data_IF_320006655232
#
_entry.id   IF_320006655232
#
_cell.length_a   1.000
_cell.length_b   1.000
_cell.length_c   1.000
_cell.angle_alpha   90.00
_cell.angle_beta   90.00
_cell.angle_gamma   90.00
#
_symmetry.space_group_name_H-M   'P 1'
#
loop_
_entity.id
_entity.type
_entity.pdbx_description
1 polymer ?
#
# COMPACT_ATOMS: atom_id res chain seq x y z
N UNK A 1 21.65 -47.36 16.38
CA UNK A 1 21.42 -46.21 17.85
C UNK A 1 21.31 -45.15 17.68
N UNK A 2 22.45 -44.10 16.94
CA UNK A 2 22.78 -42.85 16.90
C UNK A 2 21.74 -41.66 15.58
N UNK A 3 22.21 -42.88 14.51
CA UNK A 3 20.64 -42.11 13.63
C UNK A 3 19.36 -42.01 14.04
N UNK A 4 18.83 -42.92 14.74
CA UNK A 4 17.02 -42.56 15.52
C UNK A 4 17.16 -41.74 16.12
N UNK A 5 17.83 -41.37 16.98
CA UNK A 5 17.47 -40.10 17.71
C UNK A 5 17.61 -38.77 17.05
N UNK A 6 18.39 -38.58 15.67
CA UNK A 6 18.24 -37.29 15.07
C UNK A 6 17.03 -37.19 13.87
N UNK A 7 16.85 -38.74 13.79
CA UNK A 7 15.48 -38.86 12.54
C UNK A 7 13.84 -38.87 13.44
N UNK A 8 14.44 -39.11 14.74
CA UNK A 8 13.14 -38.60 15.85
C UNK A 8 12.97 -37.25 15.86
N UNK A 9 14.46 -36.59 16.38
CA UNK A 9 13.91 -35.08 16.67
C UNK A 9 13.63 -34.06 15.64
N UNK A 10 13.94 -34.81 13.69
CA UNK A 10 13.82 -34.14 12.47
C UNK A 10 12.16 -34.25 12.33
N UNK A 11 11.43 -35.64 12.79
CA UNK A 11 10.12 -36.14 12.59
C UNK A 11 9.26 -35.24 13.99
N UNK A 12 9.38 -35.19 14.92
CA UNK A 12 9.48 -34.19 15.87
C UNK A 12 9.34 -32.75 15.43
N UNK A 13 9.92 -31.82 14.58
CA UNK A 13 10.37 -30.88 14.41
C UNK A 13 9.61 -30.38 13.38
N UNK A 14 9.39 -31.67 12.21
CA UNK A 14 8.14 -31.92 10.91
C UNK A 14 6.70 -31.29 11.76
N UNK A 15 6.46 -32.39 12.38
CA UNK A 15 5.04 -32.69 13.62
C UNK A 15 5.05 -31.00 13.64
N UNK A 16 5.79 -31.15 14.90
CA UNK A 16 6.05 -29.70 15.71
C UNK A 16 5.56 -28.00 15.15
N UNK A 17 6.65 -27.82 14.08
CA UNK A 17 6.42 -27.04 13.13
C UNK A 17 5.42 -27.05 12.23
N UNK A 18 5.20 -27.88 11.63
CA UNK A 18 4.02 -27.98 10.21
C UNK A 18 2.42 -27.92 11.14
N UNK A 19 2.35 -28.45 12.35
CA UNK A 19 0.89 -28.38 13.12
C UNK A 19 1.04 -26.79 13.67
N UNK A 20 1.85 -25.95 13.77
CA UNK A 20 1.94 -24.69 14.19
C UNK A 20 1.56 -23.93 13.33
N UNK A 21 2.16 -24.28 11.70
CA UNK A 21 2.21 -23.24 10.54
C UNK A 21 0.53 -23.84 10.10
N UNK A 22 0.09 -25.33 9.77
CA UNK A 22 -1.17 -24.74 10.03
C UNK A 22 -1.94 -24.42 10.29
N UNK A 23 -2.24 -24.07 11.75
CA UNK A 23 -3.18 -23.48 12.71
C UNK A 23 -2.77 -22.00 12.49
N UNK A 24 -1.39 -21.52 12.46
CA UNK A 24 -1.31 -20.00 12.07
C UNK A 24 -1.75 -20.09 10.61
N UNK A 25 -2.31 -20.52 9.78
CA UNK A 25 -2.39 -20.56 8.25
C UNK A 25 -3.97 -20.38 8.36
N UNK A 26 -4.59 -21.22 9.39
CA UNK A 26 -6.03 -21.27 9.63
C UNK A 26 -6.28 -20.19 9.99
N UNK A 27 -5.70 -19.49 10.92
CA UNK A 27 -5.83 -18.14 11.84
C UNK A 27 -5.98 -17.23 11.15
N UNK A 28 -4.95 -17.10 9.68
CA UNK A 28 -4.80 -16.04 8.80
C UNK A 28 -5.55 -15.61 8.11
N UNK A 29 -6.39 -17.29 7.71
CA UNK A 29 -7.47 -16.99 6.70
C UNK A 29 -9.02 -16.76 7.41
N UNK A 30 -9.39 -17.33 8.57
CA UNK A 30 -10.27 -16.49 9.55
C UNK A 30 -10.47 -15.26 9.78
N UNK A 31 -9.08 -14.73 9.79
CA UNK A 31 -8.69 -12.83 9.95
C UNK A 31 -9.22 -12.41 8.59
N UNK A 32 -8.59 -13.00 7.90
CA UNK A 32 -8.82 -12.76 6.48
C UNK A 32 -10.14 -12.39 6.07
N UNK A 33 -11.10 -13.65 6.30
CA UNK A 33 -12.58 -13.53 6.36
C UNK A 33 -13.33 -12.59 6.91
N UNK A 34 -12.72 -12.13 8.32
CA UNK A 34 -13.46 -11.12 9.30
C UNK A 34 -13.41 -9.94 8.87
N UNK A 35 -12.28 -9.94 7.87
CA UNK A 35 -11.82 -8.33 7.50
C UNK A 35 -12.55 -8.20 6.07
N UNK A 36 -12.55 -9.08 5.54
CA UNK A 36 -13.41 -8.88 3.94
C UNK A 36 -15.10 -8.94 4.07
N UNK A 37 -15.48 -10.05 5.81
CA UNK A 37 -16.75 -9.21 5.86
C UNK A 37 -17.69 -8.13 6.28
N UNK A 38 -16.14 -7.78 7.45
CA UNK A 38 -15.86 -6.02 8.19
C UNK A 38 -16.32 -5.06 6.41
N UNK A 39 -15.00 -5.44 5.98
CA UNK A 39 -14.95 -4.16 5.14
C UNK A 39 -15.91 -4.33 3.74
N UNK A 40 -17.03 -5.17 3.72
CA UNK A 40 -18.17 -5.88 2.94
C UNK A 40 -19.69 -4.80 3.48
N UNK A 41 -19.54 -5.36 5.25
CA UNK A 41 -20.85 -4.75 5.44
C UNK A 41 -20.62 -3.64 6.22
N UNK A 42 -19.82 -3.46 6.83
CA UNK A 42 -19.19 -2.21 7.62
C UNK A 42 -18.50 -1.09 6.86
N UNK A 43 -18.63 -1.10 5.45
CA UNK A 43 -18.15 -0.09 4.63
C UNK A 43 -17.14 0.74 5.36
N UNK A 44 -16.31 1.11 5.73
CA UNK A 44 -15.66 2.56 6.63
C UNK A 44 -15.60 3.54 5.68
N UNK A 45 -16.79 4.88 6.16
CA UNK A 45 -16.95 5.77 5.63
C UNK A 45 -15.86 6.16 4.58
N UNK A 46 -15.26 6.76 4.08
CA UNK A 46 -14.55 7.71 2.85
C UNK A 46 -13.62 8.26 4.03
N UNK A 47 -12.77 8.09 4.25
CA UNK A 47 -11.79 9.32 5.22
C UNK A 47 -11.55 10.66 4.30
N UNK A 48 -11.97 11.60 4.60
CA UNK A 48 -12.05 12.56 3.90
C UNK A 48 -10.91 12.71 2.88
N UNK A 49 -10.55 12.68 2.20
CA UNK A 49 -8.96 12.86 1.16
C UNK A 49 -8.59 14.31 1.44
N UNK A 50 -7.36 14.63 1.96
CA UNK A 50 -7.18 16.15 2.20
C UNK A 50 -7.26 16.39 1.02
N UNK A 51 -8.25 17.35 0.95
CA UNK A 51 -8.51 18.30 -0.47
C UNK A 51 -7.03 18.38 -0.85
N UNK A 52 -6.99 18.46 -1.84
CA UNK A 52 -5.48 19.10 -2.71
C UNK A 52 -5.29 20.65 -3.24
N UNK A 53 -4.54 21.34 -2.34
CA UNK A 53 -4.32 22.61 -2.57
C UNK A 53 -5.09 23.01 -3.76
N UNK A 54 -6.38 23.48 -3.72
CA UNK A 54 -6.82 24.24 -4.60
C UNK A 54 -6.10 25.17 -5.53
N UNK A 55 -5.17 25.11 -6.62
CA UNK A 55 -4.55 26.10 -6.59
C UNK A 55 -5.75 27.68 -6.95
N UNK A 56 -5.22 28.75 -6.30
CA UNK A 56 -5.49 30.28 -6.43
C UNK A 56 -6.45 30.43 -7.39
N UNK A 57 -7.88 29.99 -7.82
CA UNK A 57 -8.60 30.73 -8.98
C UNK A 57 -8.64 32.10 -8.97
N UNK A 58 -7.66 32.85 -8.97
CA UNK A 58 -7.30 34.22 -8.84
C UNK A 58 -6.28 35.22 -8.81
N UNK A 59 -5.60 34.81 -9.96
CA UNK A 59 -5.10 36.30 -10.75
C UNK A 59 -4.63 36.03 -11.80
N UNK A 60 -5.76 35.64 -13.35
CA UNK A 60 -5.68 35.86 -14.85
C UNK A 60 -5.72 36.98 -15.04
N UNK A 61 -4.84 37.92 -14.26
CA UNK A 61 -4.52 38.78 -15.00
C UNK A 61 -4.02 38.92 -16.67
N UNK A 62 -4.39 39.22 -17.90
CA UNK A 62 -3.92 38.87 -18.68
C UNK A 62 -2.47 39.42 -19.29
N UNK A 63 -1.87 39.80 -18.72
CA UNK A 63 -0.67 40.75 -18.72
C UNK A 63 0.17 40.09 -18.16
N UNK A 64 -0.28 39.22 -17.51
CA UNK A 64 1.06 38.24 -16.14
C UNK A 64 1.15 36.76 -16.87
N UNK A 65 -0.44 36.55 -17.56
CA UNK A 65 -0.24 35.60 -18.78
C UNK A 65 0.86 35.47 -19.89
N UNK A 66 0.47 36.88 -20.02
CA UNK A 66 1.72 36.82 -21.36
C UNK A 66 2.88 37.11 -21.22
N UNK A 67 3.35 37.69 -20.17
CA UNK A 67 4.65 37.56 -19.48
C UNK A 67 4.86 36.00 -19.09
N UNK A 68 4.59 35.60 -18.28
CA UNK A 68 4.59 34.20 -18.19
C UNK A 68 4.92 33.38 -19.40
N UNK A 69 3.99 33.36 -20.59
CA UNK A 69 4.10 32.74 -21.85
C UNK A 69 5.38 33.41 -22.60
N UNK A 70 5.98 34.75 -23.19
CA UNK A 70 7.17 35.16 -23.07
C UNK A 70 7.96 34.47 -22.55
N UNK A 71 8.61 34.17 -21.23
CA UNK A 71 9.18 33.62 -20.46
C UNK A 71 9.52 32.45 -20.61
N UNK A 72 8.30 31.22 -20.66
CA UNK A 72 8.24 30.42 -21.02
C UNK A 72 9.19 29.45 -22.26
N UNK A 73 8.67 30.53 -23.62
CA UNK A 73 8.76 30.33 -24.50
C UNK A 73 10.60 31.21 -24.91
N UNK A 74 11.27 32.27 -24.22
CA UNK A 74 12.35 32.19 -24.49
C UNK A 74 13.27 31.17 -23.39
N UNK A 75 12.99 30.78 -22.46
CA UNK A 75 13.54 29.32 -21.51
C UNK A 75 13.67 28.01 -22.75
N UNK A 76 12.56 27.99 -23.54
CA UNK A 76 12.47 26.49 -24.41
C UNK A 76 12.92 26.93 -25.98
N UNK A 77 13.42 28.31 -25.75
CA UNK A 77 14.38 28.79 -27.21
C UNK A 77 15.78 28.62 -26.70
N UNK A 78 15.73 29.09 -25.44
CA UNK A 78 17.53 28.98 -24.94
C UNK A 78 18.03 27.62 -24.16
N UNK A 79 16.96 26.38 -24.18
CA UNK A 79 17.42 25.08 -24.01
C UNK A 79 17.24 24.72 -25.36
N UNK A 80 17.10 24.67 -26.80
CA UNK A 80 17.44 24.14 -28.11
C UNK A 80 18.67 24.74 -28.35
#
# INVERSE_FOLDING_TARGET
>A
MQQDIMQQGVDLMLFGMGSVFVFLTVLVISTTIMSSFVQRFLPEAPEPQPAAPRAPTGVTDPKLLAIIKAAVDQHRAKNK
#
